data_IF_711461068385
#
_entry.id   IF_711461068385
#
_cell.length_a   1.000
_cell.length_b   1.000
_cell.length_c   1.000
_cell.angle_alpha   90.00
_cell.angle_beta   90.00
_cell.angle_gamma   90.00
#
_symmetry.space_group_name_H-M   'P 1'
#
loop_
_entity.id
_entity.type
_entity.pdbx_description
1 polymer ?
#
# COMPACT_ATOMS: atom_id res chain seq x y z
N UNK A 1 -21.37 -33.90 10.76
CA UNK A 1 -20.47 -34.63 10.03
C UNK A 1 -20.14 -34.09 8.61
N UNK A 2 -18.90 -33.37 8.75
CA UNK A 2 -18.21 -32.97 7.36
C UNK A 2 -18.85 -31.44 7.02
N UNK A 3 -17.96 -30.90 6.84
CA UNK A 3 -16.79 -30.24 6.88
C UNK A 3 -16.57 -28.39 6.00
N UNK A 4 -15.62 -27.68 6.96
CA UNK A 4 -15.66 -26.56 6.61
C UNK A 4 -14.03 -25.95 7.33
N UNK A 5 -12.99 -26.86 6.16
CA UNK A 5 -11.82 -26.16 6.08
C UNK A 5 -11.55 -26.22 4.52
N UNK A 6 -11.48 -25.16 3.57
CA UNK A 6 -10.99 -24.99 2.89
C UNK A 6 -11.45 -23.16 2.11
N UNK A 7 -10.70 -22.44 2.77
CA UNK A 7 -10.59 -21.37 1.42
C UNK A 7 -9.93 -20.13 2.35
N UNK A 8 -8.29 -21.06 2.70
CA UNK A 8 -6.88 -20.37 3.23
C UNK A 8 -5.97 -20.03 1.61
N UNK A 9 -6.35 -20.89 0.49
CA UNK A 9 -5.45 -20.73 -0.38
C UNK A 9 -6.07 -20.11 -1.54
N UNK A 10 -6.68 -18.72 -1.29
CA UNK A 10 -6.83 -17.52 -2.61
C UNK A 10 -5.76 -16.57 -2.84
N UNK A 11 -4.32 -16.57 -2.81
CA UNK A 11 -3.46 -15.66 -2.94
C UNK A 11 -2.52 -16.11 -3.28
N UNK A 12 -2.02 -15.85 -4.48
CA UNK A 12 -1.28 -16.67 -5.42
C UNK A 12 0.39 -17.26 -4.87
N UNK A 13 0.79 -18.59 -5.74
CA UNK A 13 1.60 -18.44 -5.77
C UNK A 13 2.28 -19.39 -6.86
N UNK A 14 2.92 -18.54 -7.77
CA UNK A 14 3.97 -19.53 -8.96
C UNK A 14 4.48 -20.80 -8.59
N UNK A 15 3.44 -21.79 -8.34
CA UNK A 15 3.95 -23.04 -8.69
C UNK A 15 4.27 -23.51 -10.06
N UNK A 16 5.43 -24.14 -10.30
CA UNK A 16 5.48 -25.27 -11.67
C UNK A 16 4.26 -26.33 -11.19
N UNK A 17 3.77 -26.65 -11.90
CA UNK A 17 2.44 -27.53 -11.89
C UNK A 17 3.00 -28.60 -10.99
N UNK A 18 2.81 -28.96 -9.79
CA UNK A 18 2.96 -29.62 -8.94
C UNK A 18 1.38 -30.24 -8.62
N UNK A 19 1.71 -31.55 -8.39
CA UNK A 19 0.28 -32.69 -8.30
C UNK A 19 -0.34 -32.21 -6.77
N UNK A 20 -1.54 -32.57 -6.94
CA UNK A 20 -1.75 -32.37 -5.22
C UNK A 20 -1.29 -33.62 -4.31
N UNK A 21 -0.70 -34.52 -4.56
CA UNK A 21 -0.22 -35.64 -3.68
C UNK A 21 1.34 -35.23 -3.86
N UNK A 22 2.23 -34.31 -4.46
CA UNK A 22 3.49 -33.67 -3.88
C UNK A 22 3.48 -32.99 -3.59
N UNK A 23 2.16 -32.12 -3.20
CA UNK A 23 2.03 -30.60 -2.26
C UNK A 23 1.34 -31.51 -0.69
N UNK A 24 1.25 -32.33 -0.82
CA UNK A 24 1.12 -33.05 0.52
C UNK A 24 2.03 -33.56 1.32
N UNK A 25 3.16 -33.80 0.20
CA UNK A 25 4.46 -34.42 0.79
C UNK A 25 5.42 -33.17 0.43
N UNK A 26 5.37 -32.59 0.17
CA UNK A 26 6.32 -31.02 0.30
C UNK A 26 5.85 -30.67 1.66
N UNK A 27 5.00 -30.32 2.24
CA UNK A 27 3.89 -29.77 3.35
C UNK A 27 4.53 -30.23 4.54
N UNK A 28 4.56 -31.68 4.07
CA UNK A 28 5.69 -32.52 5.51
C UNK A 28 6.80 -31.48 5.93
N UNK A 29 7.56 -30.80 5.05
CA UNK A 29 9.01 -30.28 5.83
C UNK A 29 8.83 -28.77 5.51
N UNK A 30 8.11 -28.24 5.19
CA UNK A 30 7.59 -26.78 5.33
C UNK A 30 7.91 -26.01 6.33
N UNK A 31 7.76 -26.92 7.57
CA UNK A 31 7.98 -26.71 9.19
C UNK A 31 9.21 -27.07 9.70
N UNK A 32 10.01 -27.96 9.41
CA UNK A 32 11.82 -28.32 9.35
C UNK A 32 12.25 -27.24 9.40
N UNK A 33 13.03 -27.38 10.38
CA UNK A 33 13.98 -26.08 10.41
C UNK A 33 15.38 -26.15 9.26
N UNK A 34 16.08 -25.44 9.16
CA UNK A 34 17.11 -25.61 8.14
C UNK A 34 18.42 -26.40 8.61
N UNK A 35 18.41 -26.89 9.88
CA UNK A 35 19.21 -28.22 10.36
C UNK A 35 18.66 -29.54 10.88
N UNK A 36 17.38 -29.26 10.27
CA UNK A 36 16.70 -30.97 10.74
C UNK A 36 17.19 -31.97 9.55
N UNK A 37 17.11 -33.14 9.28
CA UNK A 37 17.40 -33.91 8.12
C UNK A 37 18.35 -33.15 7.28
N UNK A 38 19.43 -33.26 7.96
CA UNK A 38 20.64 -32.92 7.13
C UNK A 38 20.95 -34.15 6.06
N UNK A 39 20.36 -34.59 5.37
CA UNK A 39 20.82 -35.72 4.83
C UNK A 39 20.78 -35.85 2.77
N UNK A 40 20.40 -34.60 2.49
CA UNK A 40 20.53 -33.93 0.38
C UNK A 40 21.38 -33.53 0.53
N UNK A 41 22.27 -33.43 -0.57
CA UNK A 41 23.13 -32.78 -0.96
C UNK A 41 23.10 -31.63 -1.99
N UNK A 42 23.22 -30.31 -1.83
CA UNK A 42 23.04 -28.97 -2.57
C UNK A 42 23.33 -29.56 -4.22
N UNK A 43 22.20 -29.90 -5.29
CA UNK A 43 22.46 -29.68 -6.87
C UNK A 43 23.86 -28.94 -7.04
N UNK A 44 24.41 -27.78 -6.39
CA UNK A 44 25.10 -26.79 -6.81
C UNK A 44 26.53 -26.75 -6.47
N UNK A 45 26.37 -26.51 -5.17
CA UNK A 45 27.66 -26.41 -3.79
C UNK A 45 28.25 -27.75 -3.56
N UNK A 46 26.91 -28.95 -3.50
CA UNK A 46 27.53 -30.31 -3.15
C UNK A 46 27.31 -30.08 -1.29
N UNK A 47 27.04 -29.11 -0.84
CA UNK A 47 27.06 -29.06 0.64
C UNK A 47 25.94 -29.59 1.18
N UNK A 48 25.71 -30.34 2.41
CA UNK A 48 24.81 -30.99 2.80
C UNK A 48 23.35 -30.06 3.22
N UNK A 49 22.25 -30.06 2.73
CA UNK A 49 21.28 -29.29 2.90
C UNK A 49 20.03 -30.25 4.04
N UNK A 50 19.34 -29.97 4.37
CA UNK A 50 17.95 -30.31 4.90
C UNK A 50 16.95 -30.88 3.88
N UNK A 51 15.75 -31.66 4.35
CA UNK A 51 14.76 -32.29 3.23
C UNK A 51 14.01 -30.49 3.61
N UNK A 52 13.77 -29.45 4.13
CA UNK A 52 13.09 -28.03 3.61
C UNK A 52 13.93 -27.41 2.09
N UNK A 53 14.95 -27.57 2.29
CA UNK A 53 15.94 -26.73 1.13
C UNK A 53 15.77 -27.99 -0.26
N UNK A 54 15.60 -29.20 0.08
CA UNK A 54 15.43 -30.19 -0.45
C UNK A 54 13.75 -29.92 -1.68
N UNK A 55 12.88 -29.85 -0.50
CA UNK A 55 11.47 -29.55 -1.47
C UNK A 55 11.32 -28.31 -1.87
N UNK A 56 11.90 -27.42 -1.53
CA UNK A 56 11.12 -25.56 -1.52
C UNK A 56 11.93 -25.10 -1.96
N UNK A 57 13.82 -24.94 -1.58
CA UNK A 57 14.50 -24.14 -2.29
C UNK A 57 15.38 -24.74 -3.73
N UNK A 58 14.43 -25.98 -4.59
CA UNK A 58 14.71 -26.40 -5.58
C UNK A 58 16.24 -27.52 -5.65
N UNK A 59 16.31 -27.89 -4.61
CA UNK A 59 17.73 -28.68 -4.01
C UNK A 59 18.40 -28.45 -3.45
N UNK A 60 18.51 -26.45 -3.19
CA UNK A 60 19.90 -26.15 -3.17
C UNK A 60 19.79 -25.64 -2.35
N UNK A 61 21.06 -24.90 -1.68
CA UNK A 61 21.57 -24.79 0.08
C UNK A 61 21.10 -23.23 -0.25
N UNK A 62 20.72 -22.02 0.82
CA UNK A 62 19.96 -20.86 0.98
C UNK A 62 20.77 -20.05 0.18
N UNK A 63 22.43 -20.18 0.04
CA UNK A 63 23.37 -19.09 -0.77
C UNK A 63 23.36 -19.64 -2.22
N UNK A 64 23.28 -20.86 -2.43
CA UNK A 64 23.14 -20.82 -4.08
C UNK A 64 21.34 -21.01 -4.34
N UNK A 65 20.19 -20.75 -3.79
CA UNK A 65 19.39 -20.12 -4.19
C UNK A 65 19.21 -19.32 -4.18
N UNK A 66 19.85 -18.31 -3.74
CA UNK A 66 19.27 -16.44 -3.15
C UNK A 66 20.49 -16.38 -4.30
N UNK A 67 21.65 -16.93 -4.96
CA UNK A 67 22.34 -16.61 -5.99
C UNK A 67 21.38 -16.71 -7.56
N UNK A 68 21.09 -18.03 -7.37
CA UNK A 68 20.42 -17.61 -8.71
C UNK A 68 18.91 -17.39 -8.86
N UNK A 69 18.49 -17.21 -7.46
CA UNK A 69 16.93 -16.84 -8.10
C UNK A 69 16.77 -14.94 -7.75
N UNK A 70 17.45 -14.84 -6.70
CA UNK A 70 17.66 -13.41 -6.27
C UNK A 70 19.00 -12.58 -6.21
N UNK A 71 20.04 -12.95 -7.05
CA UNK A 71 21.35 -11.96 -7.20
C UNK A 71 20.83 -10.75 -8.04
N UNK A 72 19.41 -10.24 -7.76
CA UNK A 72 18.69 -9.26 -8.11
C UNK A 72 19.05 -7.79 -7.04
N UNK A 73 19.69 -8.52 -6.49
CA UNK A 73 20.76 -6.92 -5.28
C UNK A 73 20.99 -5.77 -6.13
N UNK A 74 21.28 -6.16 -7.36
CA UNK A 74 22.05 -4.58 -7.95
C UNK A 74 20.63 -4.36 -9.02
N UNK A 75 19.51 -5.09 -9.86
CA UNK A 75 18.43 -4.30 -9.99
C UNK A 75 17.39 -3.72 -9.21
N UNK A 76 16.97 -4.19 -7.88
CA UNK A 76 16.04 -3.47 -7.20
C UNK A 76 17.02 -2.33 -6.43
N UNK A 77 17.88 -2.26 -6.06
CA UNK A 77 18.86 -1.11 -6.11
C UNK A 77 18.63 0.43 -6.97
N UNK A 78 19.16 -0.15 -8.37
CA UNK A 78 18.55 0.55 -9.24
C UNK A 78 17.39 1.45 -9.63
N UNK A 79 16.38 0.05 -9.39
CA UNK A 79 14.94 0.85 -9.17
C UNK A 79 14.68 1.85 -8.22
N UNK A 80 15.03 1.25 -7.33
CA UNK A 80 14.98 2.22 -5.87
C UNK A 80 15.66 3.78 -5.88
N UNK A 81 16.95 3.40 -6.75
CA UNK A 81 17.19 5.23 -7.04
C UNK A 81 16.94 5.89 -8.33
N UNK A 82 16.43 5.02 -9.11
CA UNK A 82 15.61 6.08 -9.90
C UNK A 82 14.36 6.78 -9.53
N UNK A 83 13.21 6.06 -8.39
CA UNK A 83 12.05 6.38 -8.23
C UNK A 83 12.70 7.73 -7.14
N UNK A 84 13.66 7.39 -6.31
CA UNK A 84 13.98 8.26 -5.70
C UNK A 84 14.56 9.50 -6.17
N UNK A 85 15.12 9.36 -7.13
CA UNK A 85 15.73 10.68 -7.79
C UNK A 85 14.39 11.39 -8.45
N UNK A 86 13.20 10.51 -9.11
CA UNK A 86 12.39 11.29 -9.72
C UNK A 86 11.52 11.94 -8.57
N UNK A 87 11.45 11.12 -7.53
CA UNK A 87 10.78 11.86 -6.22
C UNK A 87 11.43 13.49 -5.54
N UNK A 88 12.47 13.11 -5.66
CA UNK A 88 13.51 14.34 -4.92
C UNK A 88 13.48 15.79 -5.88
N UNK A 89 12.75 15.18 -7.85
CA UNK A 89 12.51 16.31 -8.67
C UNK A 89 11.51 16.97 -8.93
N UNK A 90 10.33 15.93 -8.21
CA UNK A 90 9.28 16.61 -8.57
C UNK A 90 8.78 17.97 -7.82
N UNK A 91 8.48 18.51 -8.36
CA UNK A 91 7.56 20.07 -8.02
C UNK A 91 6.29 19.67 -8.09
N UNK A 92 5.08 19.86 -7.08
CA UNK A 92 3.88 19.81 -7.62
C UNK A 92 3.29 21.56 -8.04
N UNK A 93 3.68 21.92 -7.82
CA UNK A 93 3.63 23.36 -8.35
C UNK A 93 4.08 23.92 -9.91
N UNK A 94 4.45 23.02 -10.10
CA UNK A 94 4.84 22.87 -11.73
C UNK A 94 3.89 21.91 -12.68
N UNK A 95 2.91 21.37 -12.17
CA UNK A 95 2.26 20.34 -12.47
C UNK A 95 0.86 20.56 -12.25
N UNK A 96 -0.54 20.54 -13.64
CA UNK A 96 -1.73 20.92 -13.03
C UNK A 96 -2.23 19.43 -12.40
N UNK A 97 -3.27 19.40 -11.95
CA UNK A 97 -4.64 18.43 -11.24
C UNK A 97 -4.69 17.29 -12.77
N UNK A 98 -4.99 18.00 -13.62
CA UNK A 98 -5.81 17.44 -14.59
C UNK A 98 -4.64 16.65 -15.40
N UNK A 99 -3.46 17.14 -15.52
CA UNK A 99 -1.86 16.50 -16.29
C UNK A 99 -1.63 15.02 -15.64
N UNK A 100 -1.64 14.91 -14.62
CA UNK A 100 -1.91 14.07 -13.47
C UNK A 100 -2.46 12.94 -13.19
N UNK A 101 -3.77 13.08 -14.04
CA UNK A 101 -4.61 12.09 -13.69
C UNK A 101 -4.78 11.42 -14.89
N UNK A 102 -4.80 9.80 -14.98
CA UNK A 102 -4.89 9.16 -15.74
C UNK A 102 -6.07 8.89 -16.23
N UNK A 103 -6.63 8.25 -17.43
CA UNK A 103 -7.87 7.66 -18.69
C UNK A 103 -8.78 6.84 -17.58
N UNK A 104 -7.85 6.01 -17.10
CA UNK A 104 -7.79 4.70 -16.82
C UNK A 104 -7.91 4.67 -15.03
N UNK A 105 -8.45 5.08 -14.01
CA UNK A 105 -8.20 4.69 -12.81
C UNK A 105 -8.25 2.92 -12.21
N UNK A 106 -8.41 3.12 -10.54
CA UNK A 106 -8.79 1.95 -10.47
C UNK A 106 -10.17 1.13 -11.26
N UNK A 107 -11.10 1.93 -12.15
CA UNK A 107 -12.22 1.63 -12.41
C UNK A 107 -13.30 1.07 -11.30
N UNK A 108 -13.00 1.44 -10.17
CA UNK A 108 -14.05 0.66 -9.57
C UNK A 108 -14.86 1.95 -9.07
N UNK A 109 -16.04 1.86 -8.89
CA UNK A 109 -17.20 2.89 -8.54
C UNK A 109 -17.58 3.17 -6.57
N UNK A 110 -16.62 2.57 -5.84
CA UNK A 110 -16.72 2.30 -4.41
C UNK A 110 -15.75 1.72 -3.75
N UNK A 111 -15.43 2.62 -2.33
CA UNK A 111 -14.46 1.80 -1.97
C UNK A 111 -14.98 1.02 -0.47
N UNK A 112 -14.79 -0.21 -0.03
CA UNK A 112 -15.05 -1.13 0.29
C UNK A 112 -13.55 -1.70 1.26
N UNK A 113 -13.66 -2.85 2.36
CA UNK A 113 -12.37 -3.18 3.08
C UNK A 113 -12.02 -4.04 2.10
N UNK A 114 -12.60 -5.01 0.95
CA UNK A 114 -11.57 -5.80 0.19
C UNK A 114 -10.82 -5.33 -1.26
N UNK A 115 -10.92 -3.82 -1.16
CA UNK A 115 -10.38 -2.50 -2.34
C UNK A 115 -9.98 -1.64 -1.76
N UNK A 116 -9.79 -1.76 -0.24
CA UNK A 116 -9.42 -0.29 0.23
C UNK A 116 -8.29 -0.40 -0.02
N UNK A 117 -6.82 -1.30 0.21
CA UNK A 117 -5.53 -0.88 0.46
C UNK A 117 -5.10 -0.37 -1.35
N UNK A 118 -6.06 -0.43 -2.14
CA UNK A 118 -5.70 0.35 -3.52
C UNK A 118 -5.82 2.08 -3.53
N UNK A 119 -6.48 2.35 -2.19
CA UNK A 119 -6.60 3.52 -2.12
C UNK A 119 -5.87 4.06 -1.18
N UNK A 120 -5.11 3.46 -0.79
CA UNK A 120 -4.30 3.66 0.72
C UNK A 120 -3.07 5.00 0.49
N UNK A 121 -2.88 5.03 -0.81
CA UNK A 121 -1.98 6.24 -1.15
C UNK A 121 -2.53 7.47 -0.79
N UNK A 122 -3.89 7.41 -1.49
CA UNK A 122 -4.77 8.74 -1.55
C UNK A 122 -4.99 9.09 -0.56
N UNK A 123 -5.63 8.01 0.47
CA UNK A 123 -6.40 7.87 2.20
C UNK A 123 -5.50 8.53 2.80
N UNK A 124 -4.10 8.08 3.06
CA UNK A 124 -3.10 8.44 3.84
C UNK A 124 -2.51 9.90 3.44
N UNK A 125 -2.50 10.30 2.53
CA UNK A 125 -1.73 11.79 2.07
C UNK A 125 -2.91 12.70 2.69
N UNK A 126 -4.23 12.18 1.91
CA UNK A 126 -5.29 13.39 2.89
C UNK A 126 -5.33 13.82 4.57
N UNK A 127 -5.32 12.12 5.18
CA UNK A 127 -5.52 12.15 6.25
C UNK A 127 -4.30 12.70 7.14
N UNK A 128 -3.25 12.26 6.78
CA UNK A 128 -1.57 12.53 7.34
C UNK A 128 -1.55 13.92 6.89
N UNK A 129 -1.87 14.55 6.13
CA UNK A 129 -1.78 16.22 5.79
C UNK A 129 -2.82 16.59 6.87
N UNK A 130 -3.71 16.34 6.67
CA UNK A 130 -4.58 16.85 7.80
C UNK A 130 -4.13 16.97 9.68
N UNK A 131 -3.48 15.71 9.96
CA UNK A 131 -2.85 15.65 10.83
C UNK A 131 -1.95 16.74 10.99
N UNK A 132 -0.73 16.27 10.32
CA UNK A 132 -0.07 17.80 10.27
C UNK A 132 -0.27 19.08 10.52
N UNK A 133 -1.31 20.05 9.66
CA UNK A 133 -1.81 20.91 9.71
C UNK A 133 -2.91 20.89 10.84
N UNK A 134 -3.13 20.12 11.54
CA UNK A 134 -3.75 20.14 12.83
C UNK A 134 -3.07 20.33 13.88
N UNK A 135 -1.91 19.90 13.95
CA UNK A 135 -0.17 20.00 15.10
C UNK A 135 -0.13 21.70 14.67
N UNK A 136 0.25 22.05 13.83
CA UNK A 136 0.41 23.09 13.50
C UNK A 136 -0.75 24.50 13.48
N UNK A 137 -2.39 23.98 13.65
CA UNK A 137 -3.01 24.36 13.82
C UNK A 137 -4.44 24.27 14.67
N UNK A 138 -3.73 24.58 15.97
CA UNK A 138 -4.60 24.01 17.29
C UNK A 138 -6.34 24.26 17.16
N UNK A 139 -6.44 25.64 16.50
CA UNK A 139 -7.58 26.07 16.42
C UNK A 139 -8.78 25.16 15.31
N UNK A 140 -8.08 24.42 14.48
CA UNK A 140 -9.12 24.36 13.70
C UNK A 140 -10.43 23.08 14.07
N UNK A 141 -11.13 22.98 13.00
CA UNK A 141 -12.27 22.54 13.40
C UNK A 141 -13.02 21.33 12.31
N UNK A 142 -13.49 20.03 12.51
CA UNK A 142 -13.66 19.11 11.63
C UNK A 142 -14.77 20.03 10.77
N UNK A 143 -15.69 20.93 10.72
CA UNK A 143 -16.23 21.83 10.11
C UNK A 143 -15.44 22.29 8.48
N UNK A 144 -14.76 22.95 9.58
CA UNK A 144 -13.72 23.17 8.47
C UNK A 144 -12.91 22.43 7.59
N UNK A 145 -12.30 21.08 7.90
CA UNK A 145 -12.00 19.77 7.39
C UNK A 145 -13.04 19.59 6.27
N UNK A 146 -14.25 19.25 6.59
CA UNK A 146 -15.61 18.90 5.84
C UNK A 146 -15.46 19.91 4.47
N UNK A 147 -15.54 21.07 4.37
CA UNK A 147 -15.73 22.46 4.16
C UNK A 147 -14.11 22.50 2.74
N UNK A 148 -13.28 22.32 3.25
CA UNK A 148 -12.04 21.51 2.54
C UNK A 148 -12.11 20.92 1.74
N UNK A 149 -12.41 19.35 2.03
CA UNK A 149 -12.21 18.22 1.28
C UNK A 149 -13.75 18.25 0.32
N UNK A 150 -14.50 18.96 0.42
CA UNK A 150 -15.77 19.49 -0.49
C UNK A 150 -15.26 19.76 -1.24
N UNK A 151 -14.78 21.09 -1.15
CA UNK A 151 -13.90 22.20 -2.39
C UNK A 151 -12.99 21.27 -3.22
N UNK A 152 -12.16 20.50 -2.64
CA UNK A 152 -11.05 19.93 -3.69
C UNK A 152 -11.82 18.77 -4.42
N UNK A 153 -13.05 18.19 -3.81
CA UNK A 153 -13.26 17.12 -4.17
C UNK A 153 -14.09 17.47 -6.01
N UNK A 154 -15.11 18.66 -4.96
CA UNK A 154 -15.89 19.40 -6.01
C UNK A 154 -14.97 20.20 -7.19
N UNK A 155 -13.75 20.39 -7.23
CA UNK A 155 -13.33 21.81 -8.02
C UNK A 155 -11.55 21.17 -8.17
N UNK A 156 -11.30 19.89 -8.02
CA UNK A 156 -9.73 19.15 -8.18
C UNK A 156 -8.90 19.62 -9.22
N UNK A 157 -9.75 19.72 -10.51
CA UNK A 157 -9.30 19.59 -11.69
C UNK A 157 -9.44 21.01 -12.47
N UNK A 158 -10.21 21.71 -11.66
CA UNK A 158 -10.30 22.86 -12.14
C UNK A 158 -8.86 23.91 -11.90
N UNK A 159 -8.50 24.91 -12.72
CA UNK A 159 -7.35 26.52 -12.28
C UNK A 159 -7.60 27.09 -11.24
N UNK A 160 -8.51 26.46 -10.02
CA UNK A 160 -8.97 27.11 -8.45
C UNK A 160 -7.52 26.93 -8.01
N UNK A 161 -7.31 28.03 -7.63
CA UNK A 161 -5.87 28.64 -6.15
C UNK A 161 -6.49 27.89 -4.91
N UNK A 162 -5.56 26.77 -4.52
CA UNK A 162 -6.18 26.03 -3.30
C UNK A 162 -4.64 27.32 -1.85
N UNK A 163 -5.33 27.26 -1.20
CA UNK A 163 -4.89 27.83 -0.16
C UNK A 163 -5.02 27.51 1.44
N UNK A 164 -3.80 27.30 2.38
CA UNK A 164 -3.80 26.88 3.50
C UNK A 164 -3.73 25.17 3.87
N UNK A 165 -4.91 24.66 4.11
CA UNK A 165 -4.95 23.12 4.15
C UNK A 165 -5.64 22.80 3.09
N UNK A 166 -5.71 23.31 2.15
CA UNK A 166 -6.30 22.93 0.89
C UNK A 166 -5.18 22.61 -0.12
N UNK A 167 -4.79 23.95 -0.20
CA UNK A 167 -3.26 24.01 -0.88
C UNK A 167 -2.38 22.56 -0.80
N UNK A 168 -1.71 22.45 0.88
CA UNK A 168 -0.93 21.47 1.24
C UNK A 168 -1.79 19.65 0.87
N UNK A 169 -2.78 19.57 1.01
CA UNK A 169 -3.92 18.31 0.54
C UNK A 169 -3.35 18.37 -0.82
N UNK A 170 -4.04 18.98 -1.88
CA UNK A 170 -3.86 19.25 -3.21
C UNK A 170 -2.31 18.87 -3.81
N UNK A 171 -1.34 19.90 -2.81
CA UNK A 171 0.04 19.51 -3.46
C UNK A 171 0.69 17.98 -2.80
N UNK A 172 0.28 17.22 -1.69
CA UNK A 172 0.50 16.13 -1.70
C UNK A 172 -0.47 15.28 -2.20
N UNK A 173 -1.52 15.37 -2.91
CA UNK A 173 -2.23 14.26 -4.00
C UNK A 173 -1.62 14.25 -5.43
N UNK A 174 -1.45 15.61 -5.29
CA UNK A 174 -0.13 15.48 -7.00
C UNK A 174 1.08 14.72 -6.57
N UNK A 175 1.50 14.22 -5.76
CA UNK A 175 2.90 13.50 -5.34
C UNK A 175 2.22 12.17 -5.67
N UNK A 176 1.41 12.00 -5.05
CA UNK A 176 0.71 10.61 -4.83
C UNK A 176 0.06 9.99 -6.32
N UNK A 177 -0.72 11.27 -7.42
CA UNK A 177 -0.50 10.85 -8.47
C UNK A 177 0.17 10.97 -9.50
N UNK A 178 1.27 11.37 -9.00
CA UNK A 178 2.59 11.42 -10.13
C UNK A 178 3.11 9.82 -9.84
N UNK A 179 2.98 9.20 -8.61
CA UNK A 179 3.33 8.00 -8.52
C UNK A 179 2.58 6.99 -8.57
N UNK A 180 1.44 6.88 -9.33
CA UNK A 180 0.12 6.17 -9.12
C UNK A 180 -0.69 6.11 -9.82
N UNK A 181 -1.61 5.10 -10.70
CA UNK A 181 -2.50 5.49 -12.00
C UNK A 181 -3.94 5.70 -11.09
N UNK A 182 -4.10 7.03 -11.06
CA UNK A 182 -5.23 7.23 -10.71
C UNK A 182 -6.33 8.15 -11.52
N UNK A 183 -7.46 7.86 -11.54
CA UNK A 183 -8.51 8.44 -12.24
C UNK A 183 -9.28 9.96 -10.89
N UNK A 184 -9.88 10.58 -11.72
CA UNK A 184 -10.40 11.65 -11.11
C UNK A 184 -11.59 11.03 -9.91
N UNK A 185 -12.31 9.50 -10.91
CA UNK A 185 -13.04 9.03 -9.43
C UNK A 185 -12.59 8.48 -8.39
N UNK A 186 -11.41 8.22 -8.79
CA UNK A 186 -10.26 6.90 -7.08
C UNK A 186 -10.06 8.46 -6.21
N UNK A 187 -9.71 9.61 -7.04
CA UNK A 187 -9.47 10.87 -6.16
C UNK A 187 -11.11 11.18 -5.22
N UNK A 188 -11.95 11.50 -6.30
CA UNK A 188 -13.12 11.81 -5.44
C UNK A 188 -13.86 10.70 -4.32
N UNK A 189 -14.12 9.54 -4.60
CA UNK A 189 -14.32 8.59 -3.91
C UNK A 189 -12.82 8.41 -2.44
N UNK A 190 -12.10 8.81 -2.55
CA UNK A 190 -11.43 8.63 -1.34
C UNK A 190 -12.08 9.64 -0.63
N UNK A 191 -11.77 10.96 -1.28
CA UNK A 191 -12.07 12.46 -0.48
C UNK A 191 -13.39 11.87 0.16
N UNK A 192 -14.33 11.38 -0.23
CA UNK A 192 -15.56 11.19 0.02
C UNK A 192 -15.69 10.06 1.10
N UNK A 193 -14.88 9.31 1.10
CA UNK A 193 -14.82 8.44 1.90
C UNK A 193 -13.85 8.93 3.76
N UNK A 194 -13.07 9.91 3.20
CA UNK A 194 -12.05 11.08 4.21
C UNK A 194 -13.52 11.42 4.97
N UNK A 195 -14.19 12.52 4.33
CA UNK A 195 -15.45 13.61 4.45
C UNK A 195 -16.22 12.22 5.45
N UNK A 196 -16.65 11.13 5.08
CA UNK A 196 -17.72 10.14 5.80
C UNK A 196 -16.75 10.06 7.41
N UNK A 197 -15.88 9.74 7.21
CA UNK A 197 -14.75 9.53 8.31
C UNK A 197 -14.81 10.05 9.33
N UNK A 198 -14.83 11.90 8.97
CA UNK A 198 -15.13 13.31 9.55
C UNK A 198 -15.89 13.45 10.22
N UNK A 199 -16.91 13.23 9.50
CA UNK A 199 -18.60 13.06 9.68
C UNK A 199 -19.22 12.22 11.16
N UNK A 200 -18.36 11.12 10.71
CA UNK A 200 -18.90 9.87 12.27
C UNK A 200 -17.93 10.37 13.16
N UNK A 201 -16.50 10.55 13.10
CA UNK A 201 -16.00 10.91 14.18
C UNK A 201 -16.45 12.21 15.08
N UNK A 202 -16.71 13.22 14.60
CA UNK A 202 -17.40 14.87 14.41
C UNK A 202 -18.47 13.97 15.84
N UNK A 203 -19.64 13.36 14.93
CA UNK A 203 -20.89 13.17 15.66
C UNK A 203 -20.55 12.66 17.38
N UNK A 204 -19.48 11.99 17.30
CA UNK A 204 -19.20 10.80 18.96
C UNK A 204 -18.18 12.23 19.40
N UNK A 205 -17.50 12.60 18.64
CA UNK A 205 -16.59 13.30 19.92
C UNK A 205 -16.41 14.52 19.48
N UNK A 206 -17.55 15.37 19.16
CA UNK A 206 -18.22 17.15 18.85
C UNK A 206 -16.82 17.55 17.90
N UNK A 207 -16.76 18.76 17.80
CA UNK A 207 -16.26 19.54 17.02
C UNK A 207 -14.94 19.51 16.28
N UNK A 208 -14.21 18.38 17.22
CA UNK A 208 -12.75 17.95 17.12
C UNK A 208 -12.14 16.64 17.00
N UNK A 209 -13.65 15.72 17.04
CA UNK A 209 -13.65 14.61 17.38
C UNK A 209 -12.90 13.62 16.21
N UNK A 210 -12.76 14.26 14.68
CA UNK A 210 -12.02 13.57 13.76
C UNK A 210 -11.00 13.97 14.03
N UNK A 211 -10.48 15.42 14.17
CA UNK A 211 -8.87 15.72 14.54
C UNK A 211 -8.60 14.55 15.66
N UNK A 212 -8.80 14.55 16.76
CA UNK A 212 -8.26 14.12 17.92
C UNK A 212 -8.32 12.48 17.93
N UNK A 213 -9.17 11.95 16.92
CA UNK A 213 -9.35 10.19 16.31
C UNK A 213 -7.69 10.42 15.34
N UNK A 214 -7.66 11.27 13.96
CA UNK A 214 -6.50 10.99 13.71
C UNK A 214 -5.46 11.28 14.06
N UNK A 215 -5.25 12.43 15.08
CA UNK A 215 -3.65 12.32 16.17
C UNK A 215 -3.39 11.10 16.74
N UNK A 216 -4.54 10.80 17.29
CA UNK A 216 -4.10 10.16 18.18
C UNK A 216 -3.93 8.42 17.37
N UNK A 217 -4.39 8.26 16.37
CA UNK A 217 -4.23 7.09 15.02
C UNK A 217 -2.36 7.45 15.24
N UNK A 218 -2.11 8.48 14.14
CA UNK A 218 -0.56 8.84 13.71
C UNK A 218 0.49 8.61 14.58
N UNK A 219 0.06 8.96 16.18
CA UNK A 219 0.72 8.94 17.18
C UNK A 219 1.09 7.85 17.93
N UNK A 220 0.33 6.70 17.20
CA UNK A 220 0.68 5.23 17.29
C UNK A 220 1.47 4.17 16.18
N UNK A 221 1.72 5.08 15.21
CA UNK A 221 2.40 4.78 14.07
C UNK A 221 3.74 4.74 14.61
#
# INVERSE_FOLDING_TARGET
MKDNEDSIWQDGFFAESVSPKEIKEKQKTIHMGHDEDINYNCKKCNKKISAHNKDWHAHMCDECFNQEHFNEEGNIQEIDKEMKQELESFNPKEHSTAELLEENGTGLISINDNNMEAFLPILMAVEETICQYFAENTSLKDSYVIESLKRIRDTFTSESKFDGLKGKIVDKLKLVLFLNNYDINDVSLSISKVIKSVKTHRSIGGSRGYLNFISDFFNQM
#
